data_IF_141093382723
#
_entry.id   IF_141093382723
#
_cell.length_a   1.000
_cell.length_b   1.000
_cell.length_c   1.000
_cell.angle_alpha   90.00
_cell.angle_beta   90.00
_cell.angle_gamma   90.00
#
_symmetry.space_group_name_H-M   'P 1'
#
loop_
_entity.id
_entity.type
_entity.pdbx_description
1 polymer ?
#
# COMPACT_ATOMS: atom_id res chain seq x y z
N UNK A 1 0.02 2.68 0.01
CA UNK A 1 -0.59 4.37 0.44
C UNK A 1 -0.18 4.85 1.79
N UNK A 2 -0.66 3.88 3.23
CA UNK A 2 -0.18 4.27 4.22
C UNK A 2 1.53 4.17 4.74
N UNK A 3 1.71 3.42 4.42
CA UNK A 3 3.22 2.66 4.61
C UNK A 3 3.74 3.46 3.49
N UNK A 4 3.77 4.06 2.60
CA UNK A 4 4.41 4.75 1.81
C UNK A 4 4.44 6.30 2.17
N UNK A 5 3.49 6.49 3.15
CA UNK A 5 3.36 8.17 3.47
C UNK A 5 3.84 8.52 5.07
N UNK A 6 3.98 7.00 5.80
CA UNK A 6 4.26 6.70 7.04
C UNK A 6 5.99 7.10 6.51
N UNK A 7 6.78 6.43 5.67
CA UNK A 7 8.26 6.89 5.06
C UNK A 7 8.42 8.30 4.67
N UNK A 8 7.71 8.39 3.54
CA UNK A 8 7.85 9.71 3.35
C UNK A 8 7.80 10.79 4.38
N UNK A 9 7.05 10.87 5.69
CA UNK A 9 6.76 11.55 6.92
C UNK A 9 8.25 11.35 8.30
N UNK A 10 8.29 10.45 8.34
CA UNK A 10 9.81 9.89 8.48
C UNK A 10 10.88 10.96 8.01
N UNK A 11 10.88 10.71 6.45
CA UNK A 11 12.01 11.52 6.11
C UNK A 11 12.10 13.04 6.18
N UNK A 12 11.09 13.10 6.26
CA UNK A 12 10.52 15.01 6.20
C UNK A 12 10.99 15.38 7.33
N UNK A 13 10.70 14.42 8.88
CA UNK A 13 11.29 14.94 10.32
C UNK A 13 10.70 16.42 10.44
N UNK A 14 9.49 16.60 9.85
CA UNK A 14 8.84 17.71 10.55
C UNK A 14 7.37 18.03 10.32
N UNK A 15 6.40 19.19 10.93
CA UNK A 15 5.10 18.98 10.19
C UNK A 15 4.98 19.35 8.89
N UNK A 16 3.88 18.59 7.87
CA UNK A 16 3.56 18.76 6.81
C UNK A 16 2.79 19.75 6.63
N UNK A 17 2.94 20.47 5.42
CA UNK A 17 2.33 21.29 4.95
C UNK A 17 1.64 21.24 3.93
N UNK A 18 2.33 20.24 2.85
CA UNK A 18 1.75 20.04 1.28
C UNK A 18 1.65 18.29 1.31
N UNK A 19 1.02 18.11 0.52
CA UNK A 19 0.70 15.75 0.41
C UNK A 19 0.96 16.01 -1.17
N UNK A 20 1.30 15.37 -2.15
CA UNK A 20 1.06 14.77 -3.11
C UNK A 20 1.58 13.53 -3.55
N UNK A 21 0.38 12.97 -3.71
CA UNK A 21 0.20 11.21 -3.71
C UNK A 21 -0.24 11.01 -5.59
N UNK A 22 1.18 10.61 -5.69
CA UNK A 22 0.92 9.78 -7.33
C UNK A 22 0.75 8.55 -7.34
N UNK A 23 -0.33 8.27 -8.15
CA UNK A 23 -0.54 6.48 -8.32
C UNK A 23 -0.71 6.17 -9.89
N UNK A 24 -0.33 5.04 -10.04
CA UNK A 24 -0.63 4.02 -11.24
C UNK A 24 -2.11 4.19 -11.46
N UNK A 25 -2.84 4.06 -12.42
CA UNK A 25 -3.96 3.48 -12.64
C UNK A 25 -4.74 2.63 -12.02
N UNK A 26 -4.30 1.64 -11.86
CA UNK A 26 -4.70 0.35 -11.29
C UNK A 26 -4.73 0.48 -10.03
N UNK A 27 -4.13 0.89 -9.13
CA UNK A 27 -3.85 1.54 -7.69
C UNK A 27 -5.24 2.85 -7.51
N UNK A 28 -5.14 3.66 -8.76
CA UNK A 28 -6.43 4.72 -8.25
C UNK A 28 -7.84 3.72 -8.29
N UNK A 29 -7.70 2.79 -9.42
CA UNK A 29 -8.92 2.37 -9.44
C UNK A 29 -9.27 1.32 -8.29
N UNK A 30 -8.37 0.41 -7.77
CA UNK A 30 -8.65 -0.27 -6.55
C UNK A 30 -8.49 0.52 -5.40
N UNK A 31 -8.54 1.53 -4.92
CA UNK A 31 -8.12 2.05 -3.84
C UNK A 31 -9.03 3.24 -3.19
N UNK A 32 -9.07 3.64 -4.51
CA UNK A 32 -10.90 5.22 -4.32
C UNK A 32 -11.73 4.95 -3.20
N UNK A 33 -12.18 3.95 -3.17
CA UNK A 33 -13.66 3.83 -1.93
C UNK A 33 -13.11 2.79 -0.77
N UNK A 34 -12.12 2.26 -0.95
CA UNK A 34 -11.77 0.97 0.21
C UNK A 34 -11.65 1.81 1.37
N UNK A 35 -12.19 0.70 2.31
CA UNK A 35 -12.15 0.98 4.00
C UNK A 35 -10.64 1.09 3.84
N UNK A 36 -9.69 2.01 4.59
CA UNK A 36 -8.61 1.90 5.42
C UNK A 36 -9.02 1.23 6.45
N UNK A 37 -7.90 0.27 6.49
CA UNK A 37 -7.74 -0.51 7.55
C UNK A 37 -7.38 0.37 9.70
N UNK A 38 -8.32 -0.46 10.65
CA UNK A 38 -8.04 0.52 11.92
C UNK A 38 -8.22 1.98 12.02
N UNK A 39 -9.72 2.33 11.24
CA UNK A 39 -9.42 3.80 11.18
C UNK A 39 -11.02 4.20 11.99
N UNK A 40 -12.05 2.90 11.35
CA UNK A 40 -13.63 3.27 12.07
C UNK A 40 -14.26 3.52 10.82
N UNK A 41 -13.74 3.14 9.89
CA UNK A 41 -14.75 3.12 7.81
C UNK A 41 -13.97 4.22 7.22
N UNK A 42 -12.86 5.03 7.44
CA UNK A 42 -12.70 5.93 6.78
C UNK A 42 -11.79 5.46 5.61
N UNK A 43 -12.21 6.11 4.23
CA UNK A 43 -12.08 5.45 3.34
C UNK A 43 -11.13 6.75 2.10
N UNK A 44 -10.62 5.74 1.30
CA UNK A 44 -9.67 6.16 -0.07
C UNK A 44 -8.93 6.96 0.18
N UNK A 45 -7.86 7.36 -0.93
CA UNK A 45 -6.47 7.57 -0.82
C UNK A 45 -6.02 8.67 0.29
N UNK A 46 -6.97 10.34 0.52
CA UNK A 46 -6.41 11.41 0.76
C UNK A 46 -6.50 10.29 2.61
N UNK A 47 -7.69 9.47 3.19
CA UNK A 47 -7.66 8.94 4.31
C UNK A 47 -6.37 8.52 4.65
N UNK A 48 -5.95 7.24 3.75
CA UNK A 48 -4.93 5.97 4.07
C UNK A 48 -3.54 7.25 4.30
N UNK A 49 -3.13 8.14 2.97
CA UNK A 49 -2.10 8.97 2.97
C UNK A 49 -2.19 9.81 4.68
N UNK A 50 -3.00 10.37 4.97
CA UNK A 50 -3.67 10.75 6.33
C UNK A 50 -3.04 10.27 7.36
N UNK A 51 -3.98 9.00 7.35
CA UNK A 51 -3.60 8.40 8.89
C UNK A 51 -1.90 7.51 8.28
N UNK A 52 -1.74 7.25 7.32
CA UNK A 52 -0.29 6.98 7.20
C UNK A 52 0.71 7.91 8.05
N UNK A 53 0.79 8.98 7.61
CA UNK A 53 1.43 10.25 8.17
C UNK A 53 1.09 10.02 10.14
N UNK A 54 -0.24 10.24 10.39
CA UNK A 54 -0.40 10.28 11.96
C UNK A 54 -0.02 9.22 12.99
N UNK A 55 -0.46 7.99 12.50
CA UNK A 55 -0.33 6.58 13.34
C UNK A 55 -0.02 5.65 13.01
N UNK A 56 1.45 5.83 11.23
CA UNK A 56 1.69 4.53 10.59
C UNK A 56 2.98 4.76 11.29
N UNK A 57 3.22 3.48 11.78
CA UNK A 57 4.52 3.03 11.97
C UNK A 57 5.70 2.25 10.65
N UNK A 58 6.13 2.88 9.75
CA UNK A 58 7.21 1.75 9.16
C UNK A 58 7.54 1.11 8.95
N UNK A 59 8.11 0.51 9.87
CA UNK A 59 8.92 -0.54 9.89
C UNK A 59 7.53 -1.88 10.29
N UNK A 60 6.45 -1.69 10.60
CA UNK A 60 5.53 -2.85 9.72
C UNK A 60 5.17 -2.97 8.80
N UNK A 61 6.05 -2.56 7.91
CA UNK A 61 5.32 -2.66 6.69
C UNK A 61 4.19 -2.24 5.47
N UNK A 62 3.32 -3.68 5.90
CA UNK A 62 1.82 -3.87 5.31
C UNK A 62 0.80 -4.16 6.64
N UNK A 63 1.43 -4.08 7.65
CA UNK A 63 0.62 -3.82 9.03
C UNK A 63 0.98 -2.44 9.64
N UNK A 64 1.27 -1.68 8.81
CA UNK A 64 2.07 -0.05 9.22
C UNK A 64 0.70 0.54 9.94
N UNK A 65 -0.96 0.39 9.86
CA UNK A 65 -1.97 0.79 10.54
C UNK A 65 -2.09 -0.44 12.11
N UNK A 66 -1.94 -1.32 12.04
CA UNK A 66 -1.87 -2.24 13.33
C UNK A 66 -1.91 -1.52 14.65
N UNK A 67 -1.26 -0.45 15.22
CA UNK A 67 -1.22 0.45 16.28
C UNK A 67 -2.15 1.55 16.29
N UNK A 68 -2.60 1.81 15.26
CA UNK A 68 -3.82 3.28 14.87
C UNK A 68 -4.65 3.07 16.21
N UNK A 69 -4.18 4.20 16.84
CA UNK A 69 -5.36 4.67 17.92
C UNK A 69 -6.60 5.67 17.78
N UNK A 70 -7.36 5.83 18.16
CA UNK A 70 -8.30 7.05 18.32
C UNK A 70 -8.27 8.44 18.19
N UNK A 71 -6.76 8.72 18.52
CA UNK A 71 -6.73 9.94 18.97
C UNK A 71 -5.77 9.96 17.63
N UNK A 72 -5.05 8.77 16.71
CA UNK A 72 -4.73 9.38 15.46
C UNK A 72 -5.48 9.93 13.95
N UNK A 73 -6.62 8.35 14.59
CA UNK A 73 -7.85 8.96 13.40
C UNK A 73 -8.32 10.48 13.97
N UNK A 74 -8.33 11.22 14.73
CA UNK A 74 -9.00 12.17 14.60
C UNK A 74 -7.79 13.28 14.42
N UNK A 75 -6.45 13.32 14.92
CA UNK A 75 -5.77 14.01 14.31
C UNK A 75 -5.51 13.63 12.43
N UNK A 76 -5.65 12.93 12.04
CA UNK A 76 -5.58 12.43 10.81
C UNK A 76 -7.07 13.03 9.83
N UNK A 77 -7.89 13.27 10.35
CA UNK A 77 -9.18 14.43 10.30
C UNK A 77 -9.01 15.44 10.38
N UNK A 78 -8.51 15.65 11.23
CA UNK A 78 -7.73 17.40 11.81
C UNK A 78 -6.38 17.86 10.14
N UNK A 79 -5.48 16.83 10.33
CA UNK A 79 -4.23 17.13 8.94
C UNK A 79 -5.39 17.37 7.80
N UNK A 80 -6.41 16.66 6.97
CA UNK A 80 -6.64 16.41 6.33
C UNK A 80 -7.85 18.16 5.87
N UNK A 81 -7.71 18.94 7.47
CA UNK A 81 -8.92 20.06 6.91
C UNK A 81 -7.49 21.08 6.72
N UNK A 82 -6.15 21.28 6.93
CA UNK A 82 -5.44 21.98 7.21
C UNK A 82 -4.07 21.45 5.93
N UNK A 83 -3.95 20.65 5.88
CA UNK A 83 -3.03 20.78 4.70
C UNK A 83 -3.75 20.23 2.96
N UNK A 84 -2.89 20.80 2.24
CA UNK A 84 -3.21 20.61 0.82
C UNK A 84 -2.90 19.16 0.07
N UNK A 85 -4.00 18.27 0.26
CA UNK A 85 -3.47 16.79 -0.43
C UNK A 85 -4.40 16.81 -1.85
N UNK A 86 -2.92 16.45 -2.44
CA UNK A 86 -3.19 16.38 -4.34
C UNK A 86 -3.24 14.95 -4.73
N UNK A 87 -4.40 14.52 -5.27
CA UNK A 87 -3.82 12.93 -5.97
C UNK A 87 -4.04 13.18 -7.34
N UNK A 88 -2.94 12.88 -8.21
CA UNK A 88 -2.70 12.64 -9.34
C UNK A 88 -2.43 11.09 -10.14
N UNK A 89 -2.13 11.02 -10.99
CA UNK A 89 -1.61 10.05 -11.96
C UNK A 89 -0.25 10.13 -12.28
N UNK A 90 0.62 8.77 -11.31
CA UNK A 90 1.50 8.51 -11.98
C UNK A 90 2.03 8.68 -13.16
N UNK A 91 3.43 9.52 -13.58
CA UNK A 91 3.84 9.65 -14.78
C UNK A 91 4.71 8.49 -15.42
N UNK A 92 4.87 7.28 -14.11
CA UNK A 92 5.75 6.19 -14.47
C UNK A 92 4.71 5.31 -14.91
N UNK A 93 5.38 4.58 -16.32
CA UNK A 93 4.46 3.26 -17.17
C UNK A 93 5.00 2.10 -16.24
N UNK A 94 4.21 2.35 -14.68
CA UNK A 94 4.39 0.98 -14.19
C UNK A 94 2.81 0.63 -14.14
N UNK A 95 2.86 -0.79 -13.54
CA UNK A 95 1.63 -1.43 -13.31
C UNK A 95 1.47 -1.09 -11.80
N UNK A 96 2.39 -1.19 -11.03
CA UNK A 96 2.02 -0.49 -9.50
C UNK A 96 3.45 0.45 -9.19
N UNK A 97 2.55 1.73 -9.10
CA UNK A 97 3.35 3.02 -8.88
C UNK A 97 2.88 3.68 -7.54
N UNK A 98 3.21 4.15 -6.57
CA UNK A 98 2.97 4.72 -5.88
C UNK A 98 4.20 5.96 -5.47
N UNK A 99 3.79 7.11 -5.68
CA UNK A 99 5.40 7.62 -5.25
C UNK A 99 4.53 8.94 -4.23
N UNK A 100 4.77 9.09 -3.04
CA UNK A 100 4.54 10.22 -2.10
C UNK A 100 5.81 11.50 -1.64
N UNK A 101 4.98 12.34 -2.53
CA UNK A 101 5.81 13.98 -1.90
C UNK A 101 5.09 14.92 -1.16
N UNK A 102 6.38 15.05 0.34
CA UNK A 102 5.94 16.25 0.91
C UNK A 102 6.56 17.12 1.54
N UNK A 103 6.03 18.22 1.83
CA UNK A 103 6.74 19.38 1.67
C UNK A 103 6.45 20.15 3.29
N UNK A 104 7.36 20.49 4.11
CA UNK A 104 7.05 21.12 5.61
C UNK A 104 7.70 22.50 5.21
N UNK A 105 8.07 23.12 6.14
CA UNK A 105 8.09 24.37 6.33
C UNK A 105 10.00 24.62 5.87
N UNK A 106 10.93 23.85 6.06
CA UNK A 106 12.45 23.77 5.74
C UNK A 106 12.54 22.54 4.85
N UNK A 107 11.32 21.39 4.92
CA UNK A 107 12.24 19.89 4.34
C UNK A 107 11.14 19.77 3.31
N UNK A 108 12.06 19.37 2.23
CA UNK A 108 10.83 17.98 1.77
C UNK A 108 11.36 16.54 1.37
N UNK A 109 10.11 15.68 0.96
CA UNK A 109 10.40 14.09 1.11
C UNK A 109 9.49 14.05 -0.15
N UNK A 110 10.33 12.22 -0.58
CA UNK A 110 10.00 11.85 -1.58
C UNK A 110 9.96 10.16 -0.99
N UNK A 111 9.43 9.41 -1.62
CA UNK A 111 9.16 8.17 -1.27
C UNK A 111 8.18 7.56 -2.78
N UNK A 112 9.35 6.34 -2.93
CA UNK A 112 8.75 5.65 -4.63
C UNK A 112 8.83 4.33 -4.30
N UNK A 113 7.82 4.04 -4.48
CA UNK A 113 7.31 2.33 -4.50
C UNK A 113 6.90 1.59 -5.33
N UNK A 114 7.18 0.57 -5.92
CA UNK A 114 7.17 -0.29 -7.96
C UNK A 114 7.11 -1.30 -7.23
N UNK A 115 6.00 -2.35 -8.37
CA UNK A 115 6.60 -3.34 -8.44
C UNK A 115 5.20 -4.00 -6.85
N UNK A 116 5.15 -3.86 -5.96
CA UNK A 116 4.54 -4.39 -4.93
C UNK A 116 4.69 -3.33 -3.68
N UNK A 117 4.48 -3.70 -2.50
CA UNK A 117 3.66 -2.76 -1.56
C UNK A 117 4.18 -2.56 -0.66
N UNK A 118 5.90 -2.96 -0.76
CA UNK A 118 6.57 -3.00 0.10
C UNK A 118 7.89 -2.90 -0.70
N UNK A 119 8.14 -2.68 -1.68
CA UNK A 119 9.39 -2.30 -2.78
C UNK A 119 9.89 -0.79 -2.66
N UNK A 120 9.83 -0.29 -2.03
CA UNK A 120 10.64 0.94 -2.10
C UNK A 120 11.97 1.03 -2.95
N UNK A 121 11.90 2.06 -3.97
CA UNK A 121 12.73 1.69 -5.41
C UNK A 121 13.54 3.35 -5.21
N UNK A 122 12.71 4.09 -4.82
CA UNK A 122 13.78 5.83 -4.28
C UNK A 122 13.38 6.15 -3.23
N UNK A 123 14.34 6.85 -2.44
CA UNK A 123 13.59 7.95 -1.46
C UNK A 123 14.86 9.42 -1.57
N UNK A 124 13.95 10.58 -1.56
CA UNK A 124 14.62 11.44 -1.45
C UNK A 124 14.35 12.74 -0.43
N UNK A 125 15.29 13.52 0.18
CA UNK A 125 15.17 14.25 0.77
C UNK A 125 15.92 15.74 0.49
N UNK A 126 15.19 16.84 0.24
CA UNK A 126 15.36 18.02 0.08
C UNK A 126 15.75 18.09 -1.20
N UNK A 127 15.38 17.33 -2.22
CA UNK A 127 16.02 17.00 -3.46
C UNK A 127 17.44 15.70 -3.55
N UNK A 128 18.21 15.67 -2.95
CA UNK A 128 18.80 14.22 -2.67
C UNK A 128 18.50 13.31 -2.66
N UNK A 129 19.02 12.21 -3.54
CA UNK A 129 18.73 11.10 -3.64
C UNK A 129 19.38 10.91 -1.97
N UNK A 130 18.70 9.91 -1.03
CA UNK A 130 19.48 8.90 0.09
C UNK A 130 19.16 7.84 0.19
N UNK A 131 18.76 7.59 -0.68
CA UNK A 131 18.30 5.54 -1.56
C UNK A 131 17.72 5.52 -2.54
N UNK A 132 18.50 4.95 -3.16
CA UNK A 132 17.78 4.25 -4.79
C UNK A 132 18.14 2.52 -4.81
N UNK A 133 17.46 2.09 -5.61
CA UNK A 133 17.57 1.00 -5.82
C UNK A 133 17.22 0.94 -7.47
N UNK A 134 17.70 0.14 -8.51
CA UNK A 134 17.09 0.01 -10.37
C UNK A 134 15.39 -0.72 -9.52
N UNK A 135 14.58 -0.62 -10.68
CA UNK A 135 13.52 -1.14 -10.61
C UNK A 135 13.49 -1.35 -12.29
N UNK A 136 13.04 -2.56 -12.72
CA UNK A 136 12.54 -2.81 -13.95
C UNK A 136 11.54 -3.72 -13.88
N UNK A 137 10.36 -3.24 -14.45
CA UNK A 137 8.94 -3.86 -14.79
C UNK A 137 9.64 -5.03 -15.51
N UNK A 138 9.42 -6.34 -14.59
CA UNK A 138 9.34 -7.74 -15.23
C UNK A 138 7.74 -7.99 -15.71
N UNK A 139 7.93 -7.93 -17.16
CA UNK A 139 6.85 -8.74 -17.92
C UNK A 139 7.13 -10.12 -17.26
N UNK A 140 6.21 -10.44 -16.70
CA UNK A 140 5.49 -11.83 -15.88
C UNK A 140 5.99 -12.83 -16.92
N UNK A 141 7.21 -13.14 -17.01
CA UNK A 141 7.96 -14.07 -18.00
C UNK A 141 8.30 -15.40 -16.63
N UNK A 142 8.20 -15.18 -15.41
CA UNK A 142 7.76 -16.13 -14.57
C UNK A 142 6.47 -16.43 -13.80
N UNK A 143 5.65 -16.13 -15.34
CA UNK A 143 3.92 -16.65 -14.85
C UNK A 143 4.15 -18.39 -14.77
N UNK A 144 3.74 -19.09 -13.24
CA UNK A 144 3.48 -20.30 -13.38
C UNK A 144 2.40 -20.52 -14.37
N UNK A 145 3.13 -21.50 -14.72
CA UNK A 145 2.80 -21.89 -16.65
C UNK A 145 1.23 -22.81 -16.43
N UNK A 146 0.63 -21.83 -16.43
CA UNK A 146 -0.71 -21.94 -16.54
C UNK A 146 -1.93 -22.72 -17.51
N UNK A 147 -0.98 -23.37 -18.34
CA UNK A 147 -1.73 -24.01 -19.31
C UNK A 147 -1.98 -25.56 -18.54
N UNK A 148 -1.86 -25.64 -17.51
CA UNK A 148 -2.04 -27.31 -16.42
C UNK A 148 -3.12 -26.54 -15.87
N UNK A 149 -3.97 -25.42 -15.71
CA UNK A 149 -5.09 -24.79 -14.82
C UNK A 149 -6.19 -24.91 -15.83
N UNK A 150 -6.61 -26.04 -16.66
CA UNK A 150 -7.62 -26.43 -17.28
C UNK A 150 -8.76 -26.78 -16.35
N UNK A 151 -9.72 -26.92 -16.44
CA UNK A 151 -11.20 -27.51 -15.59
C UNK A 151 -10.93 -28.89 -15.37
N UNK A 152 -10.31 -29.47 -16.85
CA UNK A 152 -10.18 -31.19 -16.32
C UNK A 152 -9.55 -31.55 -15.08
N UNK A 153 -7.91 -30.79 -15.39
CA UNK A 153 -6.66 -31.13 -14.67
C UNK A 153 -7.49 -29.95 -13.21
N UNK A 154 -7.51 -29.29 -12.79
CA UNK A 154 -8.70 -28.92 -11.52
C UNK A 154 -9.77 -29.89 -10.54
N UNK A 155 -10.44 -30.79 -11.62
CA UNK A 155 -10.91 -31.36 -11.16
C UNK A 155 -10.47 -33.05 -10.76
N UNK A 156 -9.71 -32.74 -11.59
CA UNK A 156 -8.62 -34.41 -11.44
C UNK A 156 -8.09 -33.85 -10.37
N UNK A 157 -7.21 -32.91 -10.30
CA UNK A 157 -6.98 -32.72 -8.80
C UNK A 157 -7.09 -32.91 -7.49
N UNK A 158 -8.72 -31.93 -7.66
CA UNK A 158 -9.85 -32.18 -6.41
C UNK A 158 -10.61 -33.78 -6.15
N UNK A 159 -10.24 -34.23 -6.99
CA UNK A 159 -11.03 -35.79 -6.44
C UNK A 159 -9.73 -36.58 -6.23
N UNK A 160 -8.52 -36.33 -6.05
CA UNK A 160 -7.36 -36.75 -5.96
C UNK A 160 -6.50 -36.45 -4.96
N UNK A 161 -6.31 -35.41 -4.87
CA UNK A 161 -5.52 -34.54 -3.96
C UNK A 161 -5.45 -35.20 -2.61
N UNK A 162 -4.84 -35.57 -2.10
CA UNK A 162 -4.49 -36.02 -0.44
C UNK A 162 -4.64 -34.87 0.35
N UNK A 163 -6.30 -34.98 1.25
CA UNK A 163 -7.09 -33.87 1.68
C UNK A 163 -5.61 -33.68 2.87
N UNK A 164 -4.74 -34.00 3.20
CA UNK A 164 -3.60 -33.54 4.46
C UNK A 164 -2.73 -32.71 3.95
N UNK A 165 -2.38 -32.73 2.38
CA UNK A 165 -1.40 -31.76 1.84
C UNK A 165 -1.92 -30.41 1.67
N UNK A 166 -3.05 -30.32 1.97
CA UNK A 166 -3.83 -28.97 2.07
C UNK A 166 -4.79 -28.39 2.81
N UNK A 167 -5.06 -29.13 3.49
CA UNK A 167 -5.58 -28.66 4.63
C UNK A 167 -5.65 -27.83 5.40
N UNK A 168 -4.15 -27.95 5.42
CA UNK A 168 -3.99 -26.10 6.26
C UNK A 168 -3.95 -24.94 5.71
N UNK A 169 -3.79 -25.23 4.04
CA UNK A 169 -4.07 -23.74 3.07
C UNK A 169 -6.05 -23.68 3.54
N UNK A 170 -6.40 -24.91 2.78
CA UNK A 170 -7.68 -24.62 3.01
C UNK A 170 -8.27 -23.81 4.46
N UNK A 171 -8.07 -24.72 5.33
CA UNK A 171 -8.49 -24.18 6.81
C UNK A 171 -8.31 -22.90 7.17
N UNK A 172 -7.38 -22.35 7.04
CA UNK A 172 -6.95 -21.17 6.73
C UNK A 172 -7.61 -19.66 5.99
N UNK A 173 -8.14 -20.72 4.57
CA UNK A 173 -8.96 -19.80 3.77
C UNK A 173 -10.63 -19.84 4.38
N UNK A 174 -10.90 -20.94 4.80
CA UNK A 174 -11.80 -20.81 5.52
C UNK A 174 -12.27 -19.92 6.90
N UNK A 175 -10.85 -19.76 7.66
CA UNK A 175 -10.99 -19.47 8.48
C UNK A 175 -11.20 -17.49 8.22
N UNK A 176 -10.33 -16.96 7.72
CA UNK A 176 -10.26 -15.73 7.22
C UNK A 176 -11.41 -15.45 6.20
N UNK A 177 -12.25 -16.02 5.58
CA UNK A 177 -13.30 -15.19 5.04
C UNK A 177 -14.46 -15.82 5.59
N UNK A 178 -14.32 -16.32 6.65
CA UNK A 178 -15.34 -16.61 7.75
C UNK A 178 -15.09 -14.77 8.14
N UNK A 179 -14.08 -14.98 9.30
CA UNK A 179 -14.07 -13.52 9.63
C UNK A 179 -14.11 -12.06 8.81
N UNK A 180 -14.04 -12.33 7.72
CA UNK A 180 -14.08 -11.40 6.63
C UNK A 180 -15.97 -10.96 6.32
N UNK A 181 -16.96 -12.12 6.67
CA UNK A 181 -18.11 -12.04 6.64
C UNK A 181 -18.94 -11.92 7.70
N UNK A 182 -18.46 -12.15 8.68
CA UNK A 182 -19.63 -11.86 9.53
C UNK A 182 -18.76 -9.85 10.17
#
# INVERSE_FOLDING_TARGET
IAYASALAFDLLGEEVEKVRVFLSPNIIKNVKSVVVPHTGGERGIVAASAIGICGGEAEKQLNVLSSVTQEDIERSRELRRRVDFQVERSVRDYIFSIIIEMEGKNNSSRVELAGNHTNVIEKRRNGEVVFSKPYEEKSDTHSTDRSLLTIHNIVEFAESVDIEKVRETVERQIEYNTEIAE
#
